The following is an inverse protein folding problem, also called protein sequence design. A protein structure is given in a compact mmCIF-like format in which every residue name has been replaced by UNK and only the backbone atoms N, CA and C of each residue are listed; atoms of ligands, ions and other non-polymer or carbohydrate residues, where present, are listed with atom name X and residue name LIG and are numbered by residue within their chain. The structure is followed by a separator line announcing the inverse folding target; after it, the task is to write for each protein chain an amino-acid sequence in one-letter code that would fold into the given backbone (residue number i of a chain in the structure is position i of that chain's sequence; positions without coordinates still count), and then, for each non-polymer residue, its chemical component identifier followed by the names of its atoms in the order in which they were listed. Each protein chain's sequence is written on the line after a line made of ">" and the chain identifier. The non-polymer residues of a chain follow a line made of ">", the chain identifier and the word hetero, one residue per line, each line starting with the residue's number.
data_IF_485015702709
#
_entry.id   IF_485015702709
#
_cell.length_a   1.000
_cell.length_b   1.000
_cell.length_c   1.000
_cell.angle_alpha   90.00
_cell.angle_beta   90.00
_cell.angle_gamma   90.00
#
_symmetry.space_group_name_H-M   'P 1'
#
loop_
_entity.id
_entity.type
_entity.pdbx_description
1 polymer ?
#
# COMPACT_ATOMS: atom_id res chain seq x y z
N UNK A 1 1.09 -5.05 -3.94
CA UNK A 1 0.19 -5.22 -4.87
C UNK A 1 -0.20 -4.12 -5.08
N UNK A 2 0.22 -2.83 -5.64
CA UNK A 2 -0.11 -1.11 -5.65
C UNK A 2 -0.43 -1.09 -7.08
N UNK A 3 -2.17 -0.59 -7.02
CA UNK A 3 -2.44 -0.25 -8.01
C UNK A 3 -1.97 1.15 -8.57
N UNK A 4 -1.56 1.67 -10.05
CA UNK A 4 -1.52 2.94 -10.25
C UNK A 4 -2.48 3.13 -10.94
N UNK A 5 -3.14 4.62 -11.10
CA UNK A 5 -4.34 5.57 -11.55
C UNK A 5 -4.01 5.65 -12.82
N UNK A 6 -3.53 4.58 -13.86
CA UNK A 6 -3.06 5.15 -15.10
C UNK A 6 -3.27 3.79 -15.86
N UNK A 7 -3.29 3.63 -16.92
CA UNK A 7 -3.20 2.61 -18.05
C UNK A 7 -1.59 2.72 -18.48
N UNK A 8 -0.79 3.06 -18.81
CA UNK A 8 0.45 3.47 -18.92
C UNK A 8 1.30 3.50 -17.78
N UNK A 9 2.32 2.49 -18.26
CA UNK A 9 3.87 2.72 -17.26
C UNK A 9 4.35 4.11 -17.29
N UNK A 10 4.55 4.81 -15.79
CA UNK A 10 5.10 6.12 -15.94
C UNK A 10 6.26 6.08 -16.57
N UNK A 11 6.52 7.39 -17.67
CA UNK A 11 7.76 7.59 -18.17
C UNK A 11 9.31 7.83 -17.06
N UNK A 12 9.13 8.38 -16.05
CA UNK A 12 9.71 8.93 -15.21
C UNK A 12 9.47 9.03 -13.85
N UNK A 13 10.50 8.87 -12.89
CA UNK A 13 10.53 8.74 -11.00
C UNK A 13 9.30 9.70 -11.09
N UNK A 14 9.31 11.32 -11.05
CA UNK A 14 8.28 11.97 -10.50
C UNK A 14 6.48 11.83 -10.74
N UNK A 15 6.63 11.14 -12.25
CA UNK A 15 5.24 10.46 -12.50
C UNK A 15 4.93 9.34 -12.26
N UNK A 16 6.08 8.47 -11.26
CA UNK A 16 5.80 6.80 -10.73
C UNK A 16 5.31 7.69 -9.36
N UNK A 17 6.21 8.85 -8.54
CA UNK A 17 6.00 8.90 -7.48
C UNK A 17 4.43 9.68 -7.28
N UNK A 18 3.75 10.49 -8.35
CA UNK A 18 2.76 11.24 -8.48
C UNK A 18 1.60 10.06 -8.32
N UNK A 19 2.38 8.99 -9.06
CA UNK A 19 0.70 8.11 -9.18
C UNK A 19 0.77 7.18 -7.86
N UNK A 20 1.89 7.05 -7.39
CA UNK A 20 1.66 6.21 -6.07
C UNK A 20 1.31 7.22 -5.03
N UNK A 21 0.91 7.83 -4.92
CA UNK A 21 0.82 9.76 -4.04
C UNK A 21 -1.09 9.45 -4.09
N UNK A 22 -0.91 9.23 -5.52
CA UNK A 22 -2.39 9.36 -5.66
C UNK A 22 -3.55 8.38 -5.38
N UNK A 23 -2.96 7.07 -5.70
CA UNK A 23 -2.81 5.41 -5.63
C UNK A 23 -3.26 5.37 -3.96
N UNK A 24 -2.17 5.98 -2.86
CA UNK A 24 -2.46 5.72 -1.62
C UNK A 24 -3.75 6.90 -0.92
N UNK A 25 -3.34 7.63 -1.39
CA UNK A 25 -4.91 8.73 -1.43
C UNK A 25 -6.04 8.67 -1.45
N UNK A 26 -6.21 7.04 -1.85
CA UNK A 26 -7.37 6.64 -2.20
C UNK A 26 -7.99 5.55 -1.42
N UNK A 27 -6.99 5.24 -0.33
CA UNK A 27 -6.91 4.27 0.42
C UNK A 27 -7.00 4.82 2.04
N UNK A 28 -6.26 5.82 1.88
CA UNK A 28 -6.12 6.43 3.04
C UNK A 28 -6.04 7.83 3.26
N UNK A 29 -6.75 8.73 3.98
CA UNK A 29 -6.37 10.15 4.58
C UNK A 29 -5.09 10.58 4.80
N UNK A 30 -4.15 10.69 4.06
CA UNK A 30 -2.88 11.43 4.70
C UNK A 30 -2.58 12.78 5.37
N UNK A 31 -1.62 12.72 6.33
CA UNK A 31 -1.14 13.95 7.27
C UNK A 31 -0.33 14.95 6.99
N UNK A 32 0.93 14.51 5.54
CA UNK A 32 1.26 14.89 4.60
C UNK A 32 2.01 14.41 3.30
N UNK A 33 2.60 14.49 2.67
CA UNK A 33 3.26 14.00 1.61
C UNK A 33 3.84 12.89 1.69
N UNK A 34 3.37 11.70 1.43
CA UNK A 34 3.38 9.86 1.61
C UNK A 34 4.87 9.23 0.62
N UNK A 35 4.79 9.66 -0.22
CA UNK A 35 5.61 8.83 -1.25
C UNK A 35 7.17 9.84 -1.56
N UNK A 36 8.04 9.27 -1.64
CA UNK A 36 9.50 9.78 -1.81
C UNK A 36 10.10 8.52 -2.72
N UNK A 37 10.34 9.30 -4.40
CA UNK A 37 11.05 8.30 -5.22
C UNK A 37 12.58 8.97 -5.32
N UNK A 38 13.78 7.89 -4.89
CA UNK A 38 14.80 8.44 -5.60
C UNK A 38 15.46 7.58 -6.61
N UNK A 39 16.05 8.37 -7.89
CA UNK A 39 16.19 7.56 -8.86
C UNK A 39 17.87 7.37 -9.07
N UNK A 40 18.27 6.58 -9.82
CA UNK A 40 19.81 6.16 -10.36
C UNK A 40 19.40 6.27 -12.05
N UNK A 41 19.04 5.57 -12.22
CA UNK A 41 18.71 5.43 -13.93
C UNK A 41 17.47 4.66 -14.15
N UNK A 42 16.26 5.74 -14.36
CA UNK A 42 15.35 5.44 -14.69
C UNK A 42 14.89 3.89 -15.76
N UNK A 43 14.11 2.61 -15.32
CA UNK A 43 13.10 2.01 -14.50
C UNK A 43 14.14 1.45 -12.71
N UNK A 44 15.21 1.53 -12.89
CA UNK A 44 16.09 1.62 -11.49
C UNK A 44 16.20 2.88 -10.59
N UNK A 45 15.75 2.50 -9.62
CA UNK A 45 15.71 3.02 -8.71
C UNK A 45 16.92 2.89 -7.38
N UNK A 46 17.19 4.13 -6.54
CA UNK A 46 17.87 3.84 -5.03
C UNK A 46 16.84 3.56 -4.05
N UNK A 47 16.02 4.24 -3.99
CA UNK A 47 15.10 3.90 -3.10
C UNK A 47 13.74 4.64 -3.49
N UNK A 48 12.53 3.42 -3.02
CA UNK A 48 11.45 4.09 -2.46
C UNK A 48 11.08 4.19 -1.16
N UNK A 49 10.31 5.33 -0.50
CA UNK A 49 10.10 5.65 0.84
C UNK A 49 8.28 5.93 0.62
N UNK A 50 7.98 5.05 1.68
CA UNK A 50 5.86 5.22 1.72
C UNK A 50 6.22 6.08 3.27
N UNK A 51 5.75 6.77 3.41
CA UNK A 51 5.17 7.64 5.35
C UNK A 51 3.43 7.50 5.10
N UNK A 52 3.14 6.64 5.65
CA UNK A 52 1.90 6.57 6.23
C UNK A 52 1.65 7.33 7.75
N UNK A 53 2.41 7.72 8.25
CA UNK A 53 3.23 8.54 9.91
C UNK A 53 1.80 9.18 9.87
N UNK A 54 0.69 8.86 10.80
CA UNK A 54 0.04 9.71 10.99
C UNK A 54 -1.12 9.90 9.95
N UNK A 55 -1.28 9.15 9.02
CA UNK A 55 -2.44 8.64 8.19
C UNK A 55 -3.62 8.18 9.14
N UNK A 56 -5.13 8.03 8.65
CA UNK A 56 -6.29 7.82 8.60
C UNK A 56 -6.87 6.96 7.81
N UNK A 57 -6.60 5.61 8.00
CA UNK A 57 -7.59 4.37 6.72
C UNK A 57 -9.03 4.77 7.34
N UNK A 58 -9.72 4.38 6.04
CA UNK A 58 -11.18 4.40 6.27
C UNK A 58 -11.82 3.07 7.23
N UNK A 59 -13.10 3.08 7.31
CA UNK A 59 -13.81 2.37 8.22
C UNK A 59 -13.68 1.16 7.41
N UNK A 60 -13.68 0.49 6.36
CA UNK A 60 -13.24 -0.70 5.61
C UNK A 60 -12.32 -0.83 4.61
N UNK A 61 -11.34 -1.43 4.45
CA UNK A 61 -10.23 -1.41 3.49
C UNK A 61 -11.26 -1.62 2.38
N UNK A 62 -10.78 -1.00 0.90
CA UNK A 62 -11.25 -0.98 -0.26
C UNK A 62 -11.01 -2.36 -0.44
N UNK A 63 -11.58 -3.12 -1.93
CA UNK A 63 -11.19 -4.47 -2.08
C UNK A 63 -9.86 -4.48 -2.70
N UNK A 64 -9.22 -5.52 -2.16
CA UNK A 64 -7.63 -5.67 -3.16
C UNK A 64 -8.19 -5.40 -4.66
N UNK A 65 -6.86 -4.94 -5.79
CA UNK A 65 -7.45 -4.76 -7.00
C UNK A 65 -6.97 -6.55 -7.26
N UNK A 66 -7.89 -6.82 -8.53
CA UNK A 66 -7.77 -8.32 -8.64
C UNK A 66 -6.94 -8.18 -10.38
N UNK A 67 -6.17 -8.68 -9.95
CA UNK A 67 -5.00 -8.54 -11.37
C UNK A 67 -5.65 -9.30 -12.86
N UNK A 68 -5.86 -8.85 -13.70
CA UNK A 68 -6.31 -9.46 -15.00
C UNK A 68 -5.18 -10.62 -15.24
N UNK A 69 -5.83 -11.99 -16.08
CA UNK A 69 -5.16 -12.89 -16.37
C UNK A 69 -4.41 -12.57 -17.66
N UNK A 70 -3.30 -12.89 -16.94
CA UNK A 70 -2.01 -12.01 -18.31
C UNK A 70 -0.74 -12.37 -17.50
N UNK A 71 0.22 -12.17 -19.22
CA UNK A 71 1.62 -12.26 -18.49
C UNK A 71 2.27 -10.76 -17.20
N UNK A 72 3.03 -10.94 -16.62
CA UNK A 72 3.58 -9.60 -15.93
C UNK A 72 4.40 -9.52 -16.31
N UNK A 73 4.77 -8.32 -17.03
CA UNK A 73 5.96 -7.51 -17.48
C UNK A 73 7.46 -7.03 -16.66
N UNK A 74 8.47 -6.98 -16.97
CA UNK A 74 9.10 -5.90 -15.98
C UNK A 74 8.76 -4.96 -16.14
N UNK A 75 8.62 -4.07 -14.76
CA UNK A 75 8.29 -3.05 -14.24
C UNK A 75 9.67 -2.04 -13.60
N UNK A 76 9.82 -1.58 -12.26
CA UNK A 76 11.05 -1.79 -11.49
C UNK A 76 11.77 -2.02 -10.75
N UNK A 77 12.89 -2.28 -10.83
CA UNK A 77 14.27 -2.22 -9.81
C UNK A 77 14.62 -1.27 -8.79
N UNK A 78 14.30 -1.49 -7.65
CA UNK A 78 14.37 -0.77 -6.41
C UNK A 78 15.54 -1.30 -5.39
N UNK A 79 16.13 -0.89 -5.27
CA UNK A 79 17.66 -1.14 -4.25
C UNK A 79 17.24 -0.87 -2.64
N UNK A 80 16.44 -0.18 -2.55
CA UNK A 80 15.87 0.22 -0.74
C UNK A 80 14.40 0.77 -1.16
N UNK A 81 13.31 -0.19 -0.39
CA UNK A 81 12.29 -0.07 -0.40
C UNK A 81 11.50 0.00 1.38
N UNK A 82 10.80 1.22 1.33
CA UNK A 82 10.55 1.35 2.87
C UNK A 82 9.27 1.98 3.08
N UNK A 83 8.20 1.61 4.04
CA UNK A 83 6.81 1.66 4.29
C UNK A 83 7.11 1.79 5.94
N UNK A 84 6.52 3.02 6.45
CA UNK A 84 6.89 3.28 7.56
C UNK A 84 4.95 3.84 7.94
N UNK A 85 4.71 3.38 9.12
CA UNK A 85 3.11 4.30 9.87
C UNK A 85 3.06 4.15 11.19
N UNK A 86 3.45 5.20 11.46
CA UNK A 86 3.31 5.62 13.30
C UNK A 86 2.64 7.14 13.84
N UNK A 87 1.41 6.76 14.78
CA UNK A 87 0.32 5.41 14.04
C UNK A 87 -0.05 5.64 12.88
N UNK A 88 -0.69 4.63 12.13
CA UNK A 88 -2.13 4.78 11.58
C UNK A 88 -3.42 4.51 12.22
N UNK A 89 -4.12 5.53 11.60
CA UNK A 89 -5.06 5.31 12.75
C UNK A 89 -6.41 4.54 11.77
N UNK A 90 -6.81 3.35 12.42
CA UNK A 90 -7.68 2.42 11.60
C UNK A 90 -9.19 2.35 12.50
N UNK A 91 -10.17 2.74 12.13
CA UNK A 91 -11.29 2.78 13.16
C UNK A 91 -10.94 3.21 14.47
N UNK A 92 -10.40 4.56 14.70
CA UNK A 92 -9.64 4.90 16.44
C UNK A 92 -8.57 3.75 16.79
N UNK A 93 -8.29 2.90 16.11
CA UNK A 93 -6.87 1.50 17.25
C UNK A 93 -5.68 2.82 15.84
N UNK A 94 -4.42 2.94 17.14
CA UNK A 94 -3.32 2.89 16.39
C UNK A 94 -2.79 1.69 16.03
N UNK A 95 -2.16 1.58 14.77
CA UNK A 95 -1.26 0.60 14.30
C UNK A 95 0.04 1.21 13.99
N UNK A 96 1.06 0.62 14.22
CA UNK A 96 2.22 1.04 13.94
C UNK A 96 2.62 0.02 12.77
N UNK A 97 3.53 0.34 11.60
CA UNK A 97 3.83 -0.43 10.70
C UNK A 97 4.99 -0.16 10.26
N UNK A 98 6.16 -1.24 10.36
CA UNK A 98 7.27 -0.79 9.28
C UNK A 98 7.71 -1.76 8.38
N UNK A 99 7.79 -1.80 7.15
CA UNK A 99 7.70 -2.20 5.81
C UNK A 99 9.53 -1.82 5.40
N UNK A 100 10.45 -2.93 5.28
CA UNK A 100 11.93 -2.63 4.94
C UNK A 100 12.08 -3.72 3.96
N UNK A 101 12.71 -3.39 2.60
CA UNK A 101 13.18 -4.48 1.68
C UNK A 101 14.33 -3.94 1.20
N UNK A 102 15.05 -5.07 0.21
CA UNK A 102 16.43 -4.48 -0.24
C UNK A 102 16.08 -5.11 -1.86
N UNK A 103 16.53 -4.85 -2.79
CA UNK A 103 16.94 -5.42 -4.40
C UNK A 103 15.26 -5.90 -4.49
N UNK A 104 14.83 -4.96 -4.68
CA UNK A 104 13.08 -5.18 -4.73
C UNK A 104 12.79 -5.12 -6.39
N UNK A 105 12.11 -6.14 -7.27
CA UNK A 105 11.82 -6.11 -8.29
C UNK A 105 9.98 -6.00 -8.08
N UNK A 106 9.79 -5.29 -9.01
CA UNK A 106 8.58 -5.29 -9.18
C UNK A 106 8.21 -4.95 -10.77
N UNK A 107 7.26 -6.32 -10.79
CA UNK A 107 6.54 -6.26 -12.23
C UNK A 107 5.42 -5.25 -12.64
N UNK A 108 4.87 -4.92 -13.73
CA UNK A 108 3.38 -4.58 -14.29
C UNK A 108 3.02 -5.50 -14.66
N UNK A 109 1.25 -5.66 -14.15
CA UNK A 109 0.12 -6.05 -14.82
C UNK A 109 -0.58 -4.92 -15.16
N UNK A 110 -2.04 -5.40 -15.17
CA UNK A 110 -2.91 -4.73 -15.25
C UNK A 110 -3.58 -5.22 -14.28
N UNK A 111 -4.75 -4.38 -13.83
CA UNK A 111 -5.78 -5.09 -12.82
C UNK A 111 -7.25 -5.07 -14.21
N UNK A 112 -8.39 -5.58 -13.34
CA UNK A 112 -9.27 -5.94 -14.53
C UNK A 112 -10.36 -4.44 -15.34
N UNK A 113 -9.75 -3.33 -14.48
CA UNK A 113 -10.22 -2.28 -15.33
C UNK A 113 -9.17 -1.55 -16.39
N UNK A 114 -8.39 -2.23 -16.42
CA UNK A 114 -7.00 -1.80 -16.97
C UNK A 114 -5.89 -0.80 -16.89
N UNK A 115 -6.09 -1.06 -15.88
CA UNK A 115 -5.36 0.27 -14.80
C UNK A 115 -3.83 -0.73 -14.82
N UNK A 116 -2.41 -0.15 -14.72
CA UNK A 116 -1.42 -0.52 -14.18
C UNK A 116 -1.40 -1.06 -12.68
N UNK A 117 -0.89 -2.19 -12.64
CA UNK A 117 -0.73 -3.00 -11.48
C UNK A 117 0.75 -2.98 -11.35
N UNK A 118 1.79 -2.74 -10.09
CA UNK A 118 2.60 -2.88 -9.85
C UNK A 118 3.01 -4.23 -8.76
N UNK A 119 3.77 -5.24 -9.04
CA UNK A 119 3.36 -6.53 -8.61
C UNK A 119 4.86 -7.16 -7.95
N UNK A 120 4.91 -7.22 -6.85
CA UNK A 120 6.35 -7.86 -5.89
C UNK A 120 6.49 -9.21 -6.77
N UNK A 121 7.69 -9.48 -7.14
CA UNK A 121 7.75 -10.34 -8.25
C UNK A 121 9.14 -11.08 -6.80
N UNK A 122 10.07 -10.14 -6.71
CA UNK A 122 11.17 -10.30 -6.12
C UNK A 122 11.77 -9.19 -4.84
N UNK A 123 12.18 -10.02 -4.01
CA UNK A 123 13.22 -8.89 -2.70
C UNK A 123 14.19 -9.99 -2.31
N UNK A 124 15.41 -9.54 -2.53
CA UNK A 124 16.66 -10.11 -1.70
C UNK A 124 16.43 -10.20 -0.33
N UNK A 125 16.21 -9.41 0.22
CA UNK A 125 15.64 -9.24 1.85
C UNK A 125 14.07 -8.40 1.82
N UNK A 126 13.36 -8.81 2.92
CA UNK A 126 12.35 -8.36 3.06
C UNK A 126 12.06 -8.52 5.34
N UNK A 127 11.76 -7.29 5.54
CA UNK A 127 10.61 -7.34 7.03
C UNK A 127 9.44 -6.99 7.20
N UNK A 128 8.80 -6.82 7.50
CA UNK A 128 7.44 -6.81 8.12
C UNK A 128 7.05 -6.48 9.33
N UNK A 129 6.86 -5.47 10.13
CA UNK A 129 6.67 -5.34 11.45
C UNK A 129 5.45 -4.89 11.53
N UNK A 130 4.63 -5.12 12.62
CA UNK A 130 2.93 -4.24 12.74
C UNK A 130 3.00 -4.65 14.42
N UNK A 131 2.88 -3.50 15.05
CA UNK A 131 2.02 -3.41 16.22
C UNK A 131 0.90 -2.59 16.54
N UNK A 132 0.57 -3.36 17.23
CA UNK A 132 -1.22 -2.89 17.44
C UNK A 132 -0.95 -3.16 19.22
N UNK A 133 -1.68 -2.14 20.12
CA UNK A 133 -1.88 -2.32 21.46
C UNK A 133 -3.36 -3.89 21.47
N UNK A 134 -3.06 -4.55 22.78
CA UNK A 134 -4.25 -5.48 22.61
C UNK A 134 -5.63 -4.57 23.08
N UNK A 135 -5.93 -3.66 23.97
CA UNK A 135 -6.89 -2.79 23.40
C UNK A 135 -7.64 -2.26 22.55
N UNK A 136 -6.65 -2.05 21.53
CA UNK A 136 -7.03 -1.12 20.15
C UNK A 136 -7.05 -2.66 19.00
N UNK A 137 -7.08 -3.95 19.07
CA UNK A 137 -7.28 -4.98 18.42
C UNK A 137 -8.08 -5.75 18.86
N UNK A 138 -8.59 -5.51 20.30
CA UNK A 138 -9.93 -5.95 20.59
C UNK A 138 -11.24 -5.09 20.15
N UNK A 139 -10.61 -3.61 20.08
CA UNK A 139 -11.74 -3.18 19.56
C UNK A 139 -11.90 -3.18 18.38
N UNK A 140 -10.78 -3.27 17.59
CA UNK A 140 -11.05 -3.12 16.02
C UNK A 140 -11.66 -4.87 15.62
N UNK A 141 -11.73 -5.56 16.55
CA UNK A 141 -12.33 -6.97 16.31
C UNK A 141 -13.76 -6.82 16.77
N UNK A 142 -14.11 -5.94 17.90
CA UNK A 142 -15.36 -5.81 18.22
C UNK A 142 -16.16 -5.10 17.30
N UNK A 143 -15.81 -4.18 16.98
CA UNK A 143 -16.34 -3.19 15.57
C UNK A 143 -16.74 -4.07 14.19
N UNK A 144 -15.66 -4.70 14.21
CA UNK A 144 -15.90 -5.95 13.17
C UNK A 144 -16.94 -6.55 13.02
N UNK A 145 -16.93 -7.55 14.59
CA UNK A 145 -18.04 -8.53 14.93
C UNK A 145 -19.34 -7.31 15.17
N UNK A 146 -19.83 -6.41 15.33
CA UNK A 146 -20.89 -5.71 15.53
C UNK A 146 -20.99 -4.85 13.74
N UNK A 147 -20.22 -5.09 12.81
CA UNK A 147 -21.11 -4.76 11.36
C UNK A 147 -21.46 -5.56 10.80
N UNK A 148 -20.79 -7.04 11.34
CA UNK A 148 -21.13 -8.18 10.41
C UNK A 148 -22.91 -8.82 10.93
N UNK A 149 -22.29 -8.62 12.54
CA UNK A 149 -23.94 -8.83 13.30
C UNK A 149 -25.02 -7.94 13.03
N UNK A 150 -24.79 -7.04 12.56
CA UNK A 150 -26.01 -5.72 11.99
C UNK A 150 -26.44 -6.17 10.57
N UNK A 151 -25.91 -6.77 9.82
CA UNK A 151 -26.10 -7.26 8.22
C UNK A 151 -27.04 -8.64 8.51
N UNK A 152 -26.82 -8.94 10.06
CA UNK A 152 -27.68 -10.31 9.81
C UNK A 152 -28.76 -10.06 10.81
N UNK A 153 -29.15 -9.01 11.30
CA UNK A 153 -30.26 -8.61 12.42
C UNK A 153 -29.55 -8.52 13.66
N UNK A 154 -28.62 -9.26 13.96
CA UNK A 154 -28.03 -9.73 15.38
C UNK A 154 -27.21 -8.21 16.25
N UNK A 155 -27.34 -8.41 17.68
CA UNK A 155 -26.62 -7.63 17.78
C UNK A 155 -25.64 -7.93 18.80
N UNK A 156 -24.30 -7.92 18.50
CA UNK A 156 -22.88 -8.27 19.38
C UNK A 156 -22.56 -6.88 20.56
#
# INVERSE_FOLDING_TARGET
>A
MFPLPSPTFPPDSETLRAALEESLARVVRPAGPMVTVEDAIYPKLTAIRVSLDGATAGELPPAPPQPAVGAVEPGLEVENFTVTGRPILIQRARVDLTCTARDVRLGQGRDQDGNLLLLLQEAAEGKVEVAIALSDLEALVLAGAKAEAARQGVTV
#
